data_IF_545654742670
#
_entry.id   IF_545654742670
#
_cell.length_a   1.000
_cell.length_b   1.000
_cell.length_c   1.000
_cell.angle_alpha   90.00
_cell.angle_beta   90.00
_cell.angle_gamma   90.00
#
_symmetry.space_group_name_H-M   'P 1'
#
loop_
_entity.id
_entity.type
_entity.pdbx_description
1 polymer ?
#
# COMPACT_ATOMS: atom_id res chain seq x y z
N UNK A 1 26.06 2.46 -32.87
CA UNK A 1 25.87 2.55 -31.36
C UNK A 1 26.45 3.98 -31.18
N UNK A 2 25.95 4.91 -31.19
CA UNK A 2 25.82 6.31 -31.47
C UNK A 2 25.88 6.72 -29.63
N UNK A 3 27.24 6.72 -28.80
CA UNK A 3 27.07 7.16 -27.45
C UNK A 3 26.52 8.63 -27.36
N UNK A 4 25.41 8.77 -26.69
CA UNK A 4 24.94 10.34 -26.53
C UNK A 4 26.04 10.94 -25.69
N UNK A 5 26.31 12.19 -26.21
CA UNK A 5 27.55 12.97 -25.66
C UNK A 5 26.65 13.38 -24.10
N UNK A 6 28.16 13.63 -23.53
CA UNK A 6 27.72 14.10 -22.13
C UNK A 6 27.55 15.18 -21.72
N UNK A 7 27.41 15.75 -22.59
CA UNK A 7 26.47 17.13 -22.77
C UNK A 7 24.49 17.24 -22.30
N UNK A 8 24.44 15.95 -23.25
CA UNK A 8 22.77 15.68 -23.03
C UNK A 8 22.90 15.36 -21.81
N UNK A 9 23.47 14.18 -21.53
CA UNK A 9 23.24 13.90 -20.08
C UNK A 9 23.23 14.67 -18.88
N UNK A 10 24.44 15.56 -19.01
CA UNK A 10 24.32 16.22 -18.14
C UNK A 10 23.05 17.37 -18.49
N UNK A 11 22.61 18.20 -19.12
CA UNK A 11 21.44 18.83 -19.39
C UNK A 11 20.09 18.30 -19.02
N UNK A 12 20.06 16.43 -19.21
CA UNK A 12 19.03 16.17 -18.90
C UNK A 12 19.07 15.77 -17.36
N UNK A 13 20.16 15.60 -16.95
CA UNK A 13 20.47 15.79 -14.90
C UNK A 13 19.91 16.95 -14.24
N UNK A 14 20.59 18.17 -15.02
CA UNK A 14 20.11 19.70 -14.55
C UNK A 14 18.58 20.25 -14.67
N UNK A 15 17.91 20.07 -15.70
CA UNK A 15 16.28 19.88 -16.15
C UNK A 15 15.53 19.56 -14.47
N UNK A 16 15.97 17.95 -14.37
CA UNK A 16 15.34 17.16 -13.15
C UNK A 16 15.98 17.94 -12.17
N UNK A 17 17.12 18.31 -11.63
CA UNK A 17 17.06 19.29 -10.16
C UNK A 17 15.96 20.04 -9.55
N UNK A 18 15.44 21.01 -10.58
CA UNK A 18 14.71 22.44 -10.68
C UNK A 18 13.09 21.87 -10.45
N UNK A 19 12.91 20.41 -10.57
CA UNK A 19 11.39 20.10 -10.28
C UNK A 19 10.69 19.56 -9.35
N UNK A 20 9.96 20.29 -8.50
CA UNK A 20 9.16 19.05 -7.21
C UNK A 20 7.59 19.19 -7.66
N UNK A 21 7.27 17.81 -6.62
CA UNK A 21 5.66 17.54 -6.96
C UNK A 21 4.74 17.96 -5.17
N UNK A 22 4.11 17.91 -5.66
CA UNK A 22 3.26 17.59 -4.09
C UNK A 22 2.05 16.85 -3.80
N UNK A 23 2.66 15.72 -3.12
CA UNK A 23 1.81 14.65 -2.71
C UNK A 23 1.33 14.79 -1.39
N UNK A 24 -0.19 14.19 -1.36
CA UNK A 24 -0.89 14.19 -0.19
C UNK A 24 -1.47 12.99 -0.40
N UNK A 25 -1.57 12.03 1.37
CA UNK A 25 -1.89 11.51 1.95
C UNK A 25 -2.86 11.21 2.34
N UNK A 26 -4.28 10.76 2.32
CA UNK A 26 -5.44 11.37 2.77
C UNK A 26 -5.87 10.04 3.35
N UNK A 27 -5.51 10.14 4.78
CA UNK A 27 -5.88 8.80 5.61
C UNK A 27 -7.38 9.17 6.16
N UNK A 28 -8.25 8.25 6.74
CA UNK A 28 -9.32 8.36 7.86
C UNK A 28 -9.28 9.04 8.88
N UNK A 29 -7.97 9.27 9.82
CA UNK A 29 -6.96 10.02 10.88
C UNK A 29 -6.22 10.50 10.44
N UNK A 30 -5.70 10.82 9.68
CA UNK A 30 -4.36 11.22 9.16
C UNK A 30 -4.42 12.10 8.10
N UNK A 31 -3.98 13.51 8.02
CA UNK A 31 -3.67 13.67 6.60
C UNK A 31 -2.42 14.36 6.51
N UNK A 32 -1.45 14.06 5.25
CA UNK A 32 -0.55 13.95 5.33
C UNK A 32 0.29 14.77 3.87
N UNK A 33 0.75 16.02 3.61
CA UNK A 33 1.46 16.72 2.31
C UNK A 33 2.81 16.89 2.46
N UNK A 34 3.33 16.42 1.29
CA UNK A 34 4.87 16.29 1.27
C UNK A 34 5.18 17.02 -0.29
N UNK A 35 6.02 18.28 -0.26
CA UNK A 35 6.52 18.83 -1.29
C UNK A 35 8.09 17.91 -1.34
N UNK A 36 8.34 17.18 -2.19
CA UNK A 36 9.15 16.52 -2.85
C UNK A 36 9.75 16.56 -3.95
N UNK A 37 11.13 16.72 -3.95
CA UNK A 37 12.00 16.65 -5.74
C UNK A 37 12.52 15.02 -6.18
N UNK A 38 12.95 14.70 -7.12
CA UNK A 38 13.80 14.13 -7.57
C UNK A 38 14.81 13.92 -7.12
N UNK A 39 15.83 15.10 -7.05
CA UNK A 39 17.20 15.01 -6.74
C UNK A 39 17.52 14.96 -5.19
N UNK A 40 16.19 16.25 -4.60
CA UNK A 40 16.28 15.87 -3.19
C UNK A 40 15.57 15.03 -2.10
N UNK A 41 14.80 14.31 -2.82
CA UNK A 41 13.75 13.29 -1.62
C UNK A 41 12.58 14.61 -1.41
N UNK A 42 12.24 14.39 -0.02
CA UNK A 42 10.91 14.87 0.88
C UNK A 42 11.77 16.52 1.08
N UNK A 43 11.59 17.25 0.56
CA UNK A 43 11.82 18.70 0.89
C UNK A 43 11.25 19.47 1.73
N UNK A 44 9.83 19.31 2.50
CA UNK A 44 9.32 19.58 3.51
C UNK A 44 7.99 18.21 3.39
N UNK A 45 7.36 18.63 5.02
CA UNK A 45 5.82 17.62 5.04
C UNK A 45 5.15 17.98 6.40
N UNK A 46 4.24 18.31 5.99
CA UNK A 46 2.80 18.66 7.12
C UNK A 46 1.95 17.73 8.06
N UNK A 47 1.82 17.10 8.50
CA UNK A 47 1.18 16.23 8.96
C UNK A 47 -0.25 16.89 10.05
N UNK A 48 -1.62 17.09 9.67
CA UNK A 48 -2.62 16.96 10.90
C UNK A 48 -3.53 15.87 10.94
N UNK A 49 -4.63 15.93 11.64
CA UNK A 49 -5.57 14.95 12.08
C UNK A 49 -6.17 15.20 11.02
N UNK A 50 -7.28 14.01 9.85
CA UNK A 50 -8.27 14.53 9.36
C UNK A 50 -9.83 15.00 10.25
N UNK A 51 -10.09 16.00 10.50
CA UNK A 51 -11.42 16.44 10.98
C UNK A 51 -12.20 15.98 10.06
N UNK A 52 -12.69 14.74 10.21
CA UNK A 52 -13.96 13.75 9.35
C UNK A 52 -15.64 14.59 9.85
N UNK A 53 -15.69 15.98 10.97
CA UNK A 53 -16.99 16.40 11.67
C UNK A 53 -17.09 17.36 10.96
N UNK A 54 -15.76 18.16 10.23
CA UNK A 54 -16.32 19.00 9.01
C UNK A 54 -16.76 18.73 7.73
N UNK A 55 -16.78 17.45 7.43
CA UNK A 55 -17.48 16.60 6.15
C UNK A 55 -16.36 16.93 5.32
N UNK A 56 -16.75 16.58 3.89
CA UNK A 56 -15.83 15.94 2.91
C UNK A 56 -15.50 16.88 2.24
N UNK A 57 -15.99 18.15 2.60
CA UNK A 57 -15.53 19.45 1.79
C UNK A 57 -14.57 20.50 3.02
N UNK A 58 -14.57 20.21 4.54
CA UNK A 58 -14.10 20.95 5.10
C UNK A 58 -12.68 20.36 5.21
N UNK A 59 -12.34 18.48 4.76
CA UNK A 59 -11.30 18.07 4.87
C UNK A 59 -10.64 18.23 3.72
N UNK A 60 -11.02 18.73 2.59
CA UNK A 60 -10.59 19.51 0.94
C UNK A 60 -9.73 20.70 1.48
N UNK A 61 -10.88 21.17 1.94
CA UNK A 61 -10.29 23.07 2.49
C UNK A 61 -8.75 22.92 3.40
N UNK A 62 -8.85 21.51 4.38
CA UNK A 62 -7.53 21.48 5.07
C UNK A 62 -6.65 21.03 4.39
N UNK A 63 -6.55 20.03 3.04
CA UNK A 63 -5.38 19.66 1.86
C UNK A 63 -5.03 20.83 1.59
N UNK A 64 -6.19 21.40 0.81
CA UNK A 64 -6.13 22.67 0.01
C UNK A 64 -5.12 23.92 -0.11
N UNK A 65 -5.07 23.91 1.52
CA UNK A 65 -4.34 25.14 2.40
C UNK A 65 -3.49 24.58 2.54
N UNK A 66 -2.97 23.41 2.82
CA UNK A 66 -1.77 22.71 3.25
C UNK A 66 -0.52 22.38 1.80
N UNK A 67 -1.60 22.02 0.66
CA UNK A 67 -1.13 22.10 -0.80
C UNK A 67 -0.49 23.68 -1.35
N UNK A 68 -1.22 24.62 -1.32
CA UNK A 68 -1.19 25.94 -1.67
C UNK A 68 0.38 26.40 -0.60
N UNK A 69 -0.03 25.95 0.52
CA UNK A 69 1.16 26.48 1.31
C UNK A 69 2.91 26.07 1.13
N UNK A 70 2.50 24.37 0.46
CA UNK A 70 3.50 24.52 0.64
C UNK A 70 4.22 24.80 -1.17
N UNK A 71 3.46 24.62 -2.03
CA UNK A 71 3.21 25.82 -3.39
C UNK A 71 4.32 27.07 -2.81
N UNK A 72 3.75 27.44 -2.72
CA UNK A 72 3.85 28.96 -2.22
C UNK A 72 5.43 29.02 -1.57
N UNK A 73 5.93 27.79 -1.16
CA UNK A 73 7.05 27.96 -0.67
C UNK A 73 8.17 27.65 -1.22
N UNK A 74 8.01 27.06 -2.50
CA UNK A 74 9.05 26.47 -3.53
C UNK A 74 8.96 26.66 -4.62
N UNK A 75 8.12 27.46 -4.97
CA UNK A 75 7.99 27.78 -6.42
C UNK A 75 8.96 28.95 -7.04
N UNK A 76 9.28 29.57 -5.73
CA UNK A 76 10.21 30.53 -5.93
C UNK A 76 12.13 29.94 -6.48
N UNK A 77 12.56 28.45 -6.12
CA UNK A 77 13.54 27.12 -6.48
C UNK A 77 12.93 26.71 -7.24
N UNK A 78 11.86 25.92 -7.09
CA UNK A 78 11.66 24.89 -8.14
C UNK A 78 10.49 25.29 -9.04
N UNK A 79 10.20 24.69 -10.09
CA UNK A 79 9.21 24.58 -11.03
C UNK A 79 8.26 23.24 -10.90
N UNK A 80 6.69 23.51 -10.12
CA UNK A 80 5.77 22.16 -10.04
C UNK A 80 5.29 21.74 -11.30
N UNK A 81 5.70 20.34 -11.17
CA UNK A 81 5.45 19.58 -11.59
C UNK A 81 3.86 18.86 -11.92
N UNK A 82 3.37 18.85 -10.74
CA UNK A 82 2.28 18.40 -10.43
C UNK A 82 1.78 18.65 -8.75
N UNK A 83 0.36 18.03 -8.94
CA UNK A 83 0.09 17.12 -7.60
C UNK A 83 -0.51 16.48 -7.40
N UNK A 84 -0.28 15.02 -6.53
CA UNK A 84 -0.35 13.52 -6.51
C UNK A 84 -1.64 13.23 -5.31
N UNK A 85 -2.41 13.18 -5.32
CA UNK A 85 -3.19 12.92 -4.21
C UNK A 85 -3.62 11.53 -4.13
N UNK A 86 -3.71 10.60 -2.56
CA UNK A 86 -3.56 9.04 -2.37
C UNK A 86 -5.14 9.26 -1.06
N UNK A 87 -5.80 8.20 -1.86
CA UNK A 87 -7.23 8.26 -0.81
C UNK A 87 -7.57 6.87 -0.69
N UNK A 88 -8.22 6.32 0.71
CA UNK A 88 -8.82 5.09 0.74
C UNK A 88 -9.70 4.99 -0.43
N UNK A 89 -9.57 3.36 -0.54
CA UNK A 89 -10.88 3.22 -1.45
C UNK A 89 -11.85 2.56 -1.02
N UNK A 90 -13.22 2.19 -2.30
CA UNK A 90 -12.72 1.93 -3.41
C UNK A 90 -12.80 3.59 -4.19
N UNK A 91 -11.76 3.63 -4.93
CA UNK A 91 -11.96 4.85 -6.07
C UNK A 91 -12.57 4.84 -7.17
N UNK A 92 -13.15 5.16 -7.81
CA UNK A 92 -13.92 5.44 -9.36
C UNK A 92 -12.77 6.08 -10.30
N UNK A 93 -12.05 6.12 -11.30
CA UNK A 93 -11.10 6.85 -11.79
C UNK A 93 -12.07 6.30 -13.62
N UNK A 94 -11.74 7.60 -14.54
CA UNK A 94 -11.07 9.03 -13.91
C UNK A 94 -12.11 10.03 -13.26
N UNK A 95 -13.00 9.79 -13.01
CA UNK A 95 -14.01 10.75 -11.95
C UNK A 95 -13.22 10.92 -10.95
N UNK A 96 -12.62 10.11 -9.92
CA UNK A 96 -11.96 10.49 -8.97
C UNK A 96 -12.91 10.43 -7.96
N UNK A 97 -13.98 9.48 -8.02
CA UNK A 97 -15.63 9.27 -7.02
C UNK A 97 -14.79 8.62 -5.88
N UNK A 98 -15.32 8.50 -4.62
CA UNK A 98 -15.17 7.10 -3.63
C UNK A 98 -16.62 7.41 -3.48
N UNK A 99 -16.68 5.39 -3.49
CA UNK A 99 -17.24 4.75 -2.72
C UNK A 99 -17.18 3.90 -1.42
N UNK A 100 -18.65 4.28 -0.92
CA UNK A 100 -18.61 3.35 0.37
C UNK A 100 -17.28 3.07 0.93
N UNK A 101 -16.67 4.17 1.21
CA UNK A 101 -15.00 4.34 1.96
C UNK A 101 -15.15 3.72 3.59
N UNK A 102 -14.71 2.82 4.16
CA UNK A 102 -14.85 2.52 5.53
C UNK A 102 -14.34 3.52 6.40
N UNK A 103 -13.17 3.73 5.96
CA UNK A 103 -12.48 4.97 6.95
C UNK A 103 -12.65 6.27 6.92
N UNK A 104 -13.62 6.63 6.05
CA UNK A 104 -14.20 8.22 5.45
C UNK A 104 -15.64 7.92 5.64
N UNK A 105 -16.50 8.15 6.49
CA UNK A 105 -18.18 8.19 6.73
C UNK A 105 -18.33 9.27 6.41
N UNK A 106 -19.62 9.01 5.55
CA UNK A 106 -19.89 10.26 4.73
C UNK A 106 -19.66 10.95 3.48
N UNK A 107 -18.38 9.89 3.22
CA UNK A 107 -18.08 10.04 1.35
C UNK A 107 -18.06 9.23 0.54
N UNK A 108 -18.89 8.72 0.40
CA UNK A 108 -19.87 7.78 -0.35
C UNK A 108 -20.71 8.85 -1.99
N UNK A 109 -19.84 8.70 -3.22
CA UNK A 109 -20.45 9.29 -3.77
C UNK A 109 -19.73 10.79 -4.52
N UNK A 110 -18.80 10.86 -3.27
CA UNK A 110 -17.94 12.19 -3.45
C UNK A 110 -16.98 12.30 -4.14
N UNK A 111 -17.47 13.53 -5.25
CA UNK A 111 -15.87 13.36 -6.41
C UNK A 111 -14.93 14.61 -6.19
N UNK A 112 -13.84 13.77 -5.23
CA UNK A 112 -12.84 14.29 -4.62
C UNK A 112 -12.31 14.94 -6.04
N UNK A 113 -11.42 14.38 -6.66
CA UNK A 113 -10.71 14.94 -7.76
C UNK A 113 -11.62 16.43 -8.36
N UNK A 114 -12.56 16.71 -8.36
CA UNK A 114 -13.13 17.49 -8.88
C UNK A 114 -13.46 18.82 -7.92
N UNK A 115 -13.44 18.23 -6.46
CA UNK A 115 -13.63 19.40 -5.80
C UNK A 115 -11.67 19.71 -5.15
N UNK A 116 -11.01 18.80 -5.40
CA UNK A 116 -9.79 19.35 -5.49
C UNK A 116 -9.10 20.45 -6.26
N UNK A 117 -9.81 20.00 -7.36
CA UNK A 117 -9.31 20.33 -8.48
C UNK A 117 -9.97 21.84 -8.93
N UNK A 118 -10.80 22.19 -8.57
CA UNK A 118 -11.63 23.54 -8.34
C UNK A 118 -11.09 24.37 -7.43
N UNK A 119 -11.30 23.56 -6.36
CA UNK A 119 -10.42 24.80 -5.32
C UNK A 119 -9.32 25.14 -5.49
N UNK A 120 -8.01 24.40 -5.93
CA UNK A 120 -6.61 24.48 -6.27
C UNK A 120 -6.66 25.17 -7.95
N UNK A 121 -7.42 25.50 -9.03
CA UNK A 121 -7.30 25.81 -9.79
C UNK A 121 -6.74 25.13 -10.90
N UNK A 122 -6.18 23.66 -10.75
CA UNK A 122 -5.46 22.88 -11.56
C UNK A 122 -5.05 21.46 -11.73
N UNK A 123 -5.13 20.74 -12.67
CA UNK A 123 -5.39 19.20 -12.81
C UNK A 123 -4.29 18.73 -11.88
N UNK A 124 -5.13 17.49 -11.21
CA UNK A 124 -4.50 16.34 -10.10
C UNK A 124 -4.27 15.38 -10.84
N UNK A 125 -3.31 14.11 -9.92
CA UNK A 125 -3.55 12.86 -10.44
C UNK A 125 -4.11 12.89 -9.06
N UNK A 126 -4.81 11.40 -9.24
CA UNK A 126 -5.45 11.05 -7.86
C UNK A 126 -5.23 9.24 -7.82
N UNK A 127 -4.89 8.43 -7.14
CA UNK A 127 -5.01 6.90 -6.50
C UNK A 127 -5.60 6.42 -5.43
N UNK A 128 -5.50 5.19 -5.23
CA UNK A 128 -5.98 4.61 -3.95
C UNK A 128 -4.72 5.28 -3.54
N UNK A 129 -4.55 4.75 -2.05
CA UNK A 129 -3.32 4.65 -1.08
C UNK A 129 -2.44 3.47 -1.35
N UNK A 130 -3.15 2.50 -1.21
CA UNK A 130 -2.40 1.12 -1.69
C UNK A 130 -1.36 0.69 -3.16
N UNK A 131 -2.20 1.34 -4.20
CA UNK A 131 -1.96 1.57 -5.06
C UNK A 131 -0.29 2.66 -4.83
N UNK A 132 -0.62 3.46 -4.39
CA UNK A 132 0.60 4.73 -4.24
C UNK A 132 1.88 4.26 -3.39
N UNK A 133 1.50 3.11 -2.27
CA UNK A 133 2.32 2.46 -1.82
C UNK A 133 3.15 1.50 -2.61
N UNK A 134 2.69 0.60 -3.20
CA UNK A 134 3.36 -0.18 -4.40
C UNK A 134 3.72 0.96 -5.22
N UNK A 135 3.05 1.68 -5.71
CA UNK A 135 4.58 2.30 -6.98
C UNK A 135 5.54 2.81 -5.97
N UNK A 136 5.06 3.80 -5.16
CA UNK A 136 6.53 4.05 -4.19
C UNK A 136 7.68 2.70 -3.94
N UNK A 137 7.50 1.71 -3.65
CA UNK A 137 8.01 0.69 -3.57
C UNK A 137 8.77 0.21 -4.70
N UNK A 138 8.27 0.49 -5.84
CA UNK A 138 8.04 -0.09 -7.06
C UNK A 138 9.51 1.14 -7.60
N UNK A 139 9.42 2.22 -7.48
CA UNK A 139 10.45 3.55 -7.95
C UNK A 139 11.61 3.38 -6.85
N UNK A 140 11.76 3.46 -5.84
CA UNK A 140 12.00 3.77 -4.54
C UNK A 140 12.63 2.86 -3.67
N UNK A 141 11.73 1.50 -4.00
CA UNK A 141 11.96 0.81 -2.70
C UNK A 141 12.66 -0.90 -3.28
N UNK A 142 11.88 -1.47 -2.68
CA UNK A 142 12.51 -3.26 -3.70
C UNK A 142 12.74 -3.26 -4.95
N UNK A 143 11.51 -2.40 -5.71
CA UNK A 143 11.59 -2.62 -6.90
C UNK A 143 12.88 -2.20 -7.61
N UNK A 144 13.52 -0.65 -7.26
CA UNK A 144 14.51 -0.39 -7.76
C UNK A 144 15.97 -0.98 -7.42
N UNK A 145 16.01 -2.29 -6.06
CA UNK A 145 17.29 -2.00 -5.88
C UNK A 145 17.04 -3.43 -6.45
N UNK A 146 16.01 -4.36 -6.38
CA UNK A 146 15.92 -5.59 -7.63
C UNK A 146 15.82 -5.50 -9.27
N UNK A 147 15.65 -4.56 -9.14
CA UNK A 147 16.15 -4.22 -10.93
C UNK A 147 14.70 -4.70 -11.15
N UNK A 148 13.38 -5.08 -10.77
CA UNK A 148 12.66 -5.59 -11.37
C UNK A 148 11.05 -4.73 -11.88
N UNK A 149 10.60 -4.93 -12.94
CA UNK A 149 9.83 -4.42 -14.09
C UNK A 149 7.77 -4.53 -13.32
N UNK A 150 7.80 -5.30 -12.40
CA UNK A 150 6.49 -5.71 -11.97
C UNK A 150 6.43 -6.46 -10.34
N UNK A 151 5.47 -5.54 -9.53
CA UNK A 151 5.24 -6.58 -8.01
C UNK A 151 3.95 -6.25 -7.79
N UNK A 152 3.71 -6.89 -7.02
CA UNK A 152 2.14 -7.03 -6.52
C UNK A 152 2.31 -6.48 -4.89
N UNK A 153 1.72 -5.54 -4.68
CA UNK A 153 1.82 -5.30 -2.74
C UNK A 153 0.43 -5.51 -2.04
N UNK A 154 0.87 -5.72 -0.55
CA UNK A 154 -0.23 -5.73 0.34
C UNK A 154 -0.06 -5.06 1.40
N UNK A 155 -0.96 -4.03 1.34
CA UNK A 155 -0.56 -3.29 2.93
C UNK A 155 -1.80 -3.70 4.16
N UNK A 156 -0.84 -4.06 5.05
CA UNK A 156 -1.28 -4.70 6.18
C UNK A 156 -1.73 -4.03 7.12
N UNK A 157 -2.59 -2.86 7.32
CA UNK A 157 -2.96 -1.76 8.13
C UNK A 157 -4.11 -2.76 9.11
N UNK A 158 -5.22 -1.20 9.38
CA UNK A 158 -6.88 -1.22 9.61
C UNK A 158 -7.25 -2.23 9.04
N UNK A 159 -7.46 -2.35 7.77
CA UNK A 159 -7.70 -2.69 6.59
C UNK A 159 -6.55 -3.83 6.06
N UNK A 160 -7.32 -4.42 4.58
CA UNK A 160 -6.22 -4.96 3.98
C UNK A 160 -5.84 -4.92 2.21
N UNK A 161 -5.06 -3.72 1.83
CA UNK A 161 -4.87 -2.91 0.60
C UNK A 161 -4.73 -3.38 -0.13
N UNK A 162 -4.44 -3.65 -1.34
CA UNK A 162 -3.64 -3.91 -2.30
C UNK A 162 -3.31 -2.92 -3.48
N UNK A 163 -2.06 -3.02 -3.91
CA UNK A 163 -1.59 -2.24 -5.18
C UNK A 163 -0.92 -2.95 -6.30
N UNK A 164 -0.66 -3.11 -7.39
CA UNK A 164 -0.38 -3.65 -8.36
C UNK A 164 0.90 -2.99 -9.60
N UNK A 165 1.97 -2.96 -9.63
CA UNK A 165 2.86 -2.43 -10.72
C UNK A 165 3.42 -3.19 -11.76
N UNK A 166 2.56 -3.09 -12.66
CA UNK A 166 2.64 -3.93 -14.20
C UNK A 166 3.56 -3.82 -15.29
N UNK A 167 4.75 -4.01 -15.75
CA UNK A 167 5.86 -3.49 -16.83
C UNK A 167 6.32 -1.91 -16.58
N UNK A 168 6.77 -1.73 -14.95
CA UNK A 168 6.72 0.07 -15.04
C UNK A 168 5.28 0.57 -14.70
N UNK A 169 4.51 0.30 -14.53
CA UNK A 169 3.30 0.62 -14.98
C UNK A 169 1.92 0.68 -13.57
N UNK A 170 1.70 1.54 -12.74
CA UNK A 170 0.86 1.08 -11.76
C UNK A 170 -0.91 0.51 -12.70
N UNK A 171 -1.24 -0.43 -12.04
CA UNK A 171 -2.01 -0.89 -12.72
C UNK A 171 -4.02 -0.92 -11.80
N UNK A 172 -4.57 0.03 -12.37
CA UNK A 172 -5.99 0.50 -11.66
C UNK A 172 -7.08 -0.37 -12.20
N UNK A 173 -6.85 -0.91 -13.15
CA UNK A 173 -8.37 -1.73 -13.34
C UNK A 173 -8.78 -1.59 -14.71
N UNK A 174 -9.60 -1.49 -15.23
CA UNK A 174 -10.99 -0.92 -15.98
C UNK A 174 -11.19 0.57 -15.83
N UNK A 175 -11.52 0.79 -14.13
CA UNK A 175 -12.17 1.96 -13.75
C UNK A 175 -11.63 2.40 -12.22
N UNK A 176 -10.44 2.40 -12.03
CA UNK A 176 -9.65 2.94 -10.82
C UNK A 176 -9.77 1.54 -9.63
N UNK A 177 -10.68 0.54 -9.57
CA UNK A 177 -10.98 -0.25 -8.78
C UNK A 177 -9.97 -1.83 -8.41
N UNK A 178 -8.75 -2.19 -9.39
CA UNK A 178 -8.33 -2.74 -9.74
C UNK A 178 -7.16 -2.82 -8.16
N UNK A 179 -6.57 -4.39 -8.64
CA UNK A 179 -5.75 -4.63 -7.18
C UNK A 179 -6.36 -4.84 -6.01
N UNK A 180 -7.94 -5.27 -5.61
CA UNK A 180 -8.64 -5.03 -4.44
C UNK A 180 -8.19 -6.39 -3.76
N UNK A 181 -6.53 -6.93 -3.42
CA UNK A 181 -6.44 -8.36 -3.16
C UNK A 181 -6.78 -8.60 -1.86
N UNK A 182 -7.20 -7.71 -0.69
CA UNK A 182 -7.86 -7.97 0.44
C UNK A 182 -9.02 -8.63 0.75
N UNK A 183 -9.58 -7.88 -0.24
CA UNK A 183 -10.94 -9.20 -0.50
C UNK A 183 -10.37 -10.55 -1.34
N UNK A 184 -9.78 -11.09 -1.58
CA UNK A 184 -9.86 -12.32 -2.02
C UNK A 184 -10.36 -13.26 -1.16
N UNK A 185 -10.83 -14.33 -1.55
CA UNK A 185 -11.50 -15.16 -0.85
C UNK A 185 -10.76 -16.25 -0.10
N UNK A 186 -10.31 -16.58 1.30
CA UNK A 186 -9.86 -16.81 2.35
C UNK A 186 -10.46 -18.52 2.72
N UNK A 187 -11.96 -18.04 3.08
CA UNK A 187 -12.31 -19.39 3.44
C UNK A 187 -13.85 -19.20 3.55
N UNK A 188 -14.38 -19.87 2.49
CA UNK A 188 -15.83 -19.80 1.85
C UNK A 188 -16.57 -19.71 2.93
N UNK A 189 -16.76 -20.17 3.92
CA UNK A 189 -18.12 -19.93 5.34
C UNK A 189 -17.47 -18.79 6.32
N UNK A 190 -15.85 -17.90 5.98
CA UNK A 190 -15.55 -16.97 6.84
C UNK A 190 -16.09 -15.74 7.61
N UNK A 191 -15.70 -15.15 8.15
CA UNK A 191 -16.00 -13.59 8.62
C UNK A 191 -16.72 -12.81 7.74
N UNK A 192 -17.93 -12.69 7.85
CA UNK A 192 -18.63 -11.07 7.10
C UNK A 192 -17.37 -10.29 7.15
N UNK A 193 -17.19 -9.69 5.68
CA UNK A 193 -16.81 -8.56 5.31
C UNK A 193 -17.44 -7.35 5.44
N UNK A 194 -16.98 -5.83 5.56
CA UNK A 194 -17.84 -4.71 4.66
C UNK A 194 -18.01 -4.82 3.81
N UNK A 195 -17.50 -5.18 2.99
CA UNK A 195 -17.20 -5.17 1.29
C UNK A 195 -19.06 -5.65 0.46
N UNK A 196 -19.65 -6.43 1.73
CA UNK A 196 -21.08 -7.20 1.69
C UNK A 196 -20.60 -8.67 1.82
N UNK A 197 -19.52 -9.05 1.01
CA UNK A 197 -19.18 -10.49 1.08
C UNK A 197 -18.46 -11.46 2.75
N UNK A 198 -18.01 -12.47 2.47
CA UNK A 198 -17.66 -13.49 3.79
C UNK A 198 -16.24 -13.71 3.34
N UNK A 199 -15.40 -13.92 4.35
CA UNK A 199 -14.59 -15.09 4.31
C UNK A 199 -12.80 -14.28 3.44
N UNK A 200 -13.38 -12.75 3.11
CA UNK A 200 -12.32 -12.13 2.11
C UNK A 200 -10.95 -12.16 3.52
N UNK A 201 -9.67 -12.19 2.79
CA UNK A 201 -8.10 -11.97 3.42
C UNK A 201 -8.17 -11.22 4.50
N UNK A 202 -8.60 -9.65 4.29
CA UNK A 202 -8.72 -8.32 5.26
C UNK A 202 -9.34 -9.05 6.59
N UNK A 203 -10.36 -10.06 6.66
CA UNK A 203 -10.83 -10.49 7.80
C UNK A 203 -9.81 -11.22 8.50
N UNK A 204 -8.64 -11.68 8.52
CA UNK A 204 -7.60 -12.78 8.54
C UNK A 204 -6.16 -11.95 8.81
N UNK A 205 -6.34 -10.91 8.08
CA UNK A 205 -4.76 -10.34 7.79
C UNK A 205 -4.74 -8.84 8.24
N UNK A 206 -5.81 -8.43 8.65
CA UNK A 206 -5.83 -6.80 9.00
C UNK A 206 -5.55 -6.72 10.94
N UNK A 207 -5.43 -5.58 10.71
CA UNK A 207 -5.34 -5.24 12.46
C UNK A 207 -6.57 -5.23 13.29
N UNK A 208 -7.74 -4.82 12.73
CA UNK A 208 -8.83 -5.17 12.87
C UNK A 208 -9.11 -6.66 12.99
N UNK A 209 -8.83 -7.52 12.31
CA UNK A 209 -9.10 -9.15 12.51
C UNK A 209 -8.00 -9.48 13.22
N UNK A 210 -6.65 -9.09 13.41
CA UNK A 210 -6.15 -9.54 14.60
C UNK A 210 -6.57 -9.56 15.80
N UNK A 211 -7.14 -8.46 16.64
CA UNK A 211 -7.48 -8.00 17.52
C UNK A 211 -8.90 -8.55 17.78
N UNK A 212 -9.44 -9.33 16.48
CA UNK A 212 -11.08 -10.31 16.47
C UNK A 212 -10.42 -11.74 16.70
N UNK A 213 -9.34 -12.06 15.98
CA UNK A 213 -9.21 -13.01 16.48
C UNK A 213 -8.69 -13.44 17.49
N UNK A 214 -7.82 -12.72 18.77
CA UNK A 214 -7.84 -12.67 19.93
C UNK A 214 -8.70 -12.64 20.59
N UNK A 215 -9.72 -11.69 20.56
CA UNK A 215 -10.67 -12.20 21.40
C UNK A 215 -11.88 -13.12 21.22
N UNK A 216 -11.71 -13.92 19.54
CA UNK A 216 -12.30 -14.88 19.58
C UNK A 216 -11.68 -16.16 20.39
N UNK A 217 -10.63 -16.11 20.00
CA UNK A 217 -9.39 -17.45 21.37
C UNK A 217 -9.86 -17.27 22.89
N UNK A 218 -10.10 -16.27 23.37
CA UNK A 218 -10.85 -16.22 24.71
C UNK A 218 -11.65 -17.18 25.05
N UNK A 219 -12.54 -17.59 24.11
CA UNK A 219 -13.61 -18.52 24.44
C UNK A 219 -13.34 -19.60 24.03
N UNK A 220 -12.00 -20.38 23.61
CA UNK A 220 -11.36 -21.49 23.38
C UNK A 220 -10.98 -21.75 24.68
N UNK A 221 -10.80 -23.01 25.54
CA UNK A 221 -10.04 -23.06 26.65
C UNK A 221 -8.73 -23.25 26.60
N UNK A 222 -7.98 -22.50 27.61
CA UNK A 222 -6.46 -22.01 27.75
C UNK A 222 -5.73 -20.95 27.24
N UNK A 223 -6.30 -19.66 26.99
CA UNK A 223 -5.78 -18.77 26.19
C UNK A 223 -5.43 -17.42 28.11
N UNK A 224 -4.06 -17.88 28.43
CA UNK A 224 -3.97 -16.74 29.66
C UNK A 224 -3.62 -15.70 29.27
N UNK A 225 -2.83 -16.06 28.79
CA UNK A 225 -2.07 -14.47 28.16
C UNK A 225 -3.38 -13.09 27.90
N UNK A 226 -4.12 -13.65 26.73
CA UNK A 226 -4.86 -12.84 26.03
C UNK A 226 -6.34 -12.21 26.99
N UNK A 227 -6.60 -13.43 28.00
CA UNK A 227 -7.53 -13.44 29.07
C UNK A 227 -6.89 -12.08 30.43
N UNK A 228 -5.70 -12.10 30.92
CA UNK A 228 -5.34 -11.08 31.11
C UNK A 228 -5.38 -9.50 30.98
N UNK A 229 -4.42 -9.73 29.34
CA UNK A 229 -4.76 -8.23 28.39
C UNK A 229 -6.55 -8.02 28.26
N UNK A 230 -7.34 -9.08 27.61
CA UNK A 230 -8.80 -8.38 28.03
C UNK A 230 -9.47 -7.81 29.44
N UNK A 231 -8.73 -8.51 30.63
CA UNK A 231 -9.07 -7.84 31.52
C UNK A 231 -8.94 -6.32 31.98
N UNK A 232 -7.55 -6.18 31.57
CA UNK A 232 -6.82 -5.38 31.36
C UNK A 232 -7.36 -3.91 30.80
N UNK A 233 -7.66 -4.58 29.63
CA UNK A 233 -7.52 -3.61 28.20
C UNK A 233 -8.67 -4.23 27.44
N UNK A 234 -10.08 -4.14 27.38
CA UNK A 234 -10.81 -4.48 26.59
C UNK A 234 -10.90 -4.26 25.25
N UNK A 235 -10.71 -2.87 25.39
CA UNK A 235 -10.61 -1.97 24.04
C UNK A 235 -9.29 -2.63 23.34
N UNK A 236 -8.24 -3.85 23.24
CA UNK A 236 -7.15 -3.92 23.20
C UNK A 236 -6.67 -4.09 21.71
N UNK A 237 -6.26 -3.49 20.84
CA UNK A 237 -5.30 -3.59 19.96
C UNK A 237 -4.88 -4.61 19.49
N UNK A 238 -4.57 -5.16 17.87
CA UNK A 238 -3.37 -5.94 17.27
C UNK A 238 -1.98 -5.52 18.04
N UNK A 239 -1.82 -3.88 18.16
CA UNK A 239 -0.20 -3.71 19.06
C UNK A 239 0.11 -4.70 20.13
N UNK A 240 -1.36 -4.56 21.01
CA UNK A 240 -1.26 -4.37 22.07
C UNK A 240 -1.49 -6.17 22.22
N UNK A 241 -1.78 -7.52 21.05
CA UNK A 241 -1.41 -8.75 21.05
C UNK A 241 -0.05 -8.85 20.55
N UNK A 242 0.18 -7.94 19.57
CA UNK A 242 1.96 -7.89 19.05
C UNK A 242 2.58 -7.99 20.33
N UNK A 243 2.86 -7.29 20.95
CA UNK A 243 3.42 -6.98 22.21
C UNK A 243 3.43 -8.42 23.44
N UNK A 244 2.26 -9.00 23.65
CA UNK A 244 2.16 -9.80 24.60
C UNK A 244 2.61 -11.03 23.63
N UNK A 245 2.72 -11.46 22.07
CA UNK A 245 3.28 -12.39 21.30
C UNK A 245 4.93 -12.36 21.70
N UNK A 246 5.55 -10.66 21.61
CA UNK A 246 6.91 -10.92 22.06
C UNK A 246 7.33 -11.19 23.46
N UNK A 247 6.11 -11.27 24.23
CA UNK A 247 6.60 -11.67 25.55
C UNK A 247 6.19 -12.93 25.79
N UNK A 248 6.05 -13.94 25.16
CA UNK A 248 6.18 -15.35 24.74
C UNK A 248 4.73 -15.62 25.18
N UNK A 249 3.70 -15.18 24.62
CA UNK A 249 2.37 -15.56 24.83
C UNK A 249 1.49 -16.40 23.59
N UNK A 250 1.65 -18.01 23.76
CA UNK A 250 1.68 -18.82 23.28
C UNK A 250 -0.09 -18.36 22.26
N UNK A 251 -0.94 -17.82 23.02
CA UNK A 251 -1.92 -17.55 22.52
C UNK A 251 -2.15 -16.50 21.60
N UNK A 252 -1.25 -15.42 21.58
CA UNK A 252 -1.13 -14.36 21.01
C UNK A 252 -0.15 -15.01 19.73
N UNK A 253 0.84 -15.58 19.97
CA UNK A 253 1.22 -16.07 18.93
C UNK A 253 0.74 -17.24 17.64
N UNK A 254 -0.29 -17.87 18.20
CA UNK A 254 -0.92 -18.51 17.74
C UNK A 254 -2.14 -16.91 16.44
N UNK A 255 -2.63 -16.16 17.18
CA UNK A 255 -3.40 -15.28 16.14
C UNK A 255 -2.63 -15.22 15.33
N UNK A 256 -1.21 -14.68 15.20
CA UNK A 256 -0.44 -14.00 14.38
C UNK A 256 0.05 -15.66 13.17
N UNK A 257 0.22 -16.86 13.63
CA UNK A 257 -0.07 -18.23 13.00
C UNK A 257 -1.19 -18.62 12.07
N UNK A 258 -2.24 -18.03 12.27
CA UNK A 258 -3.25 -18.06 12.01
C UNK A 258 -3.67 -16.66 10.53
N UNK A 259 -3.19 -15.19 11.36
CA UNK A 259 -3.01 -14.46 9.82
C UNK A 259 -1.96 -15.25 9.10
N UNK A 260 -0.71 -15.78 9.17
CA UNK A 260 0.00 -15.73 7.99
C UNK A 260 -0.57 -17.31 7.49
N UNK A 261 -1.17 -18.25 8.20
CA UNK A 261 -2.22 -19.14 7.36
C UNK A 261 -3.15 -18.71 5.96
N UNK A 262 -3.90 -17.57 6.48
CA UNK A 262 -4.58 -16.75 5.59
C UNK A 262 -3.98 -16.48 4.56
N UNK A 263 -3.25 -15.49 4.71
CA UNK A 263 -1.92 -14.72 3.86
C UNK A 263 -1.46 -15.20 3.25
N UNK A 264 -1.05 -16.87 3.34
CA UNK A 264 -0.35 -18.24 2.88
C UNK A 264 -1.37 -18.13 1.52
N UNK A 265 -2.93 -18.14 1.92
CA UNK A 265 -3.74 -18.90 1.23
C UNK A 265 -4.05 -17.67 0.15
N UNK A 266 -4.40 -16.63 0.86
CA UNK A 266 -4.58 -15.70 0.01
C UNK A 266 -3.64 -15.39 -1.38
N UNK A 267 -2.26 -15.19 -0.71
CA UNK A 267 -1.04 -14.94 -1.84
C UNK A 267 -1.14 -16.17 -3.02
N UNK A 268 -1.23 -17.32 -2.44
CA UNK A 268 -1.30 -18.52 -3.23
C UNK A 268 -1.72 -18.19 -4.50
N UNK A 269 -3.38 -17.92 -5.03
CA UNK A 269 -4.20 -17.19 -5.66
C UNK A 269 -3.35 -16.35 -6.13
N UNK A 270 -3.20 -15.44 -5.63
CA UNK A 270 -2.91 -14.05 -6.42
C UNK A 270 -1.07 -14.58 -7.32
N UNK A 271 -0.20 -14.73 -6.44
CA UNK A 271 0.84 -16.21 -6.86
C UNK A 271 0.51 -16.70 -8.17
N UNK A 272 -0.43 -17.55 -8.03
CA UNK A 272 -0.99 -18.60 -9.56
C UNK A 272 -1.29 -17.56 -11.08
N UNK A 273 -2.13 -16.52 -10.50
CA UNK A 273 -2.65 -15.60 -11.56
C UNK A 273 -1.68 -14.83 -12.21
N UNK A 274 -0.66 -14.11 -11.45
CA UNK A 274 0.08 -13.16 -11.56
C UNK A 274 1.52 -13.34 -12.07
N UNK A 275 2.00 -14.86 -11.68
CA UNK A 275 3.42 -15.09 -11.77
C UNK A 275 4.49 -13.98 -11.67
N UNK A 276 4.58 -13.40 -10.58
CA UNK A 276 5.61 -12.07 -10.77
C UNK A 276 6.92 -12.71 -9.88
N UNK A 277 8.08 -11.86 -9.81
CA UNK A 277 9.25 -12.06 -8.92
C UNK A 277 9.15 -11.74 -7.40
N UNK A 278 8.26 -10.44 -7.26
CA UNK A 278 8.28 -9.42 -6.39
C UNK A 278 6.94 -9.16 -5.68
N UNK A 279 6.67 -9.90 -4.70
CA UNK A 279 5.33 -10.03 -3.19
C UNK A 279 5.90 -8.99 -2.71
N UNK A 280 5.36 -8.08 -2.21
CA UNK A 280 5.79 -6.98 -0.82
C UNK A 280 4.51 -7.06 0.11
N UNK A 281 4.64 -6.71 1.26
CA UNK A 281 4.10 -6.79 2.50
C UNK A 281 4.59 -5.84 3.50
N UNK A 282 3.45 -4.78 2.92
CA UNK A 282 3.86 -3.72 3.94
C UNK A 282 2.94 -3.06 5.07
N UNK A 283 2.73 -1.63 5.91
CA UNK A 283 1.89 -1.50 6.71
C UNK A 283 2.25 -2.26 7.89
N UNK A 284 1.37 -1.52 9.38
CA UNK A 284 1.99 -1.66 10.90
C UNK A 284 2.08 -3.12 10.93
N UNK A 285 1.12 -3.91 10.60
CA UNK A 285 1.44 -5.15 10.99
C UNK A 285 2.88 -5.95 10.48
N UNK A 286 3.64 -5.18 9.59
CA UNK A 286 5.05 -6.12 9.09
C UNK A 286 5.85 -6.00 10.22
N UNK A 287 5.73 -5.53 11.37
CA UNK A 287 6.86 -5.57 12.41
C UNK A 287 6.43 -7.26 12.90
N UNK A 288 5.21 -7.73 12.89
CA UNK A 288 4.76 -9.08 13.35
C UNK A 288 5.77 -10.36 12.40
N UNK A 289 6.68 -9.66 11.21
CA UNK A 289 7.15 -10.72 10.18
C UNK A 289 7.12 -12.01 10.75
N UNK A 290 7.84 -11.98 11.56
CA UNK A 290 8.66 -13.46 12.25
C UNK A 290 7.52 -14.37 12.86
N UNK A 291 6.44 -13.77 13.01
CA UNK A 291 5.24 -14.47 13.86
C UNK A 291 4.47 -15.07 12.75
N UNK A 292 4.33 -14.32 11.87
CA UNK A 292 3.53 -15.22 10.65
C UNK A 292 4.23 -15.60 9.33
N UNK A 293 5.40 -14.89 9.39
CA UNK A 293 6.06 -15.18 7.37
C UNK A 293 6.36 -17.13 7.63
N UNK A 294 6.58 -17.33 8.63
CA UNK A 294 6.65 -19.13 8.67
C UNK A 294 5.54 -19.73 8.21
N UNK A 295 4.41 -19.56 8.68
CA UNK A 295 2.92 -20.12 8.54
C UNK A 295 2.64 -19.69 6.97
N UNK A 296 2.62 -18.13 6.49
CA UNK A 296 2.06 -18.04 5.22
C UNK A 296 3.06 -18.95 4.00
N UNK A 297 4.50 -18.67 4.08
CA UNK A 297 5.19 -19.72 3.14
C UNK A 297 4.64 -20.94 3.35
N UNK A 298 4.51 -21.58 4.67
CA UNK A 298 4.00 -23.37 4.10
C UNK A 298 3.10 -23.40 3.77
N UNK A 299 1.99 -22.14 3.49
CA UNK A 299 0.60 -22.73 3.02
C UNK A 299 0.81 -21.94 1.01
N UNK A 300 1.89 -21.38 1.08
CA UNK A 300 2.02 -20.76 -0.22
C UNK A 300 2.86 -22.12 -0.88
N UNK A 301 3.97 -23.15 -0.13
CA UNK A 301 4.44 -24.37 -0.89
C UNK A 301 2.85 -25.51 -0.97
N UNK A 302 2.79 -25.07 -0.14
CA UNK A 302 0.96 -26.37 -0.21
C UNK A 302 -0.14 -25.99 -1.25
N UNK A 303 -0.18 -24.80 -1.14
CA UNK A 303 -1.28 -24.28 -2.35
C UNK A 303 -1.09 -23.75 -3.49
N UNK A 304 0.03 -23.22 -4.13
CA UNK A 304 0.56 -22.18 -5.02
C UNK A 304 1.57 -23.65 -5.60
N UNK A 305 0.97 -24.13 -7.17
CA UNK A 305 1.24 -24.55 -8.12
C UNK A 305 2.25 -23.67 -8.53
N UNK A 306 2.68 -22.71 -8.49
CA UNK A 306 3.46 -21.64 -9.27
C UNK A 306 4.60 -21.51 -8.33
N UNK A 307 3.98 -21.43 -7.01
CA UNK A 307 5.48 -21.18 -5.58
C UNK A 307 6.31 -22.38 -5.95
N UNK A 308 5.72 -23.38 -5.57
CA UNK A 308 6.43 -24.80 -5.64
C UNK A 308 7.38 -24.50 -6.76
N UNK A 309 7.47 -23.99 -7.84
CA UNK A 309 8.23 -24.20 -8.75
C UNK A 309 9.42 -23.29 -9.07
N UNK A 310 8.81 -22.08 -8.53
CA UNK A 310 9.27 -20.39 -8.81
C UNK A 310 10.47 -20.06 -6.87
N UNK A 311 10.07 -20.74 -6.04
CA UNK A 311 10.11 -19.79 -4.86
C UNK A 311 11.96 -19.98 -4.85
N UNK A 312 12.45 -18.69 -4.27
CA UNK A 312 13.61 -18.29 -4.54
C UNK A 312 14.54 -19.44 -3.48
N UNK A 313 14.11 -20.00 -2.61
CA UNK A 313 14.99 -20.74 -1.93
C UNK A 313 15.30 -22.37 -2.61
N UNK A 314 14.28 -22.64 -3.15
CA UNK A 314 14.12 -24.02 -4.20
C UNK A 314 15.44 -24.61 -4.28
N UNK A 315 15.85 -25.46 -3.69
CA UNK A 315 17.41 -26.04 -4.55
C UNK A 315 17.31 -27.02 -5.88
N UNK A 316 18.05 -26.58 -6.62
CA UNK A 316 18.10 -27.00 -8.21
C UNK A 316 16.75 -26.62 -9.00
N UNK A 317 16.75 -25.23 -8.57
CA UNK A 317 15.21 -24.69 -9.29
C UNK A 317 15.83 -24.34 -10.86
N UNK A 318 15.19 -24.79 -12.16
CA UNK A 318 15.66 -24.61 -13.55
C UNK A 318 14.92 -23.21 -14.05
N UNK A 319 14.59 -22.29 -12.89
CA UNK A 319 13.73 -20.93 -12.84
C UNK A 319 15.55 -20.37 -12.59
N UNK A 320 15.48 -18.91 -13.71
CA UNK A 320 16.65 -18.19 -13.25
C UNK A 320 16.74 -17.07 -12.49
N UNK A 321 17.68 -16.91 -11.30
CA UNK A 321 17.29 -16.37 -10.04
C UNK A 321 16.77 -14.94 -10.31
N UNK A 322 16.62 -14.51 -11.07
CA UNK A 322 16.17 -12.98 -11.42
C UNK A 322 14.21 -13.10 -11.49
N UNK A 323 14.21 -14.15 -12.14
CA UNK A 323 12.80 -14.47 -12.13
C UNK A 323 12.09 -15.55 -11.27
N UNK A 324 12.71 -15.85 -10.03
CA UNK A 324 11.93 -16.81 -8.92
C UNK A 324 11.45 -15.60 -8.04
N UNK A 325 10.38 -16.21 -7.56
CA UNK A 325 9.36 -15.73 -6.43
C UNK A 325 9.89 -15.28 -5.28
N UNK A 326 9.66 -13.86 -5.00
CA UNK A 326 10.32 -13.43 -3.63
C UNK A 326 9.18 -12.72 -3.02
N UNK A 327 8.82 -13.24 -1.30
CA UNK A 327 8.03 -12.46 -0.89
C UNK A 327 8.59 -11.72 0.22
N UNK A 328 8.62 -10.52 0.34
CA UNK A 328 9.47 -9.19 1.34
C UNK A 328 8.64 -8.19 1.95
N UNK A 329 9.05 -8.27 3.32
CA UNK A 329 8.33 -7.10 3.76
C UNK A 329 8.99 -5.81 2.75
N UNK A 330 8.03 -4.67 3.28
CA UNK A 330 8.66 -2.99 2.76
C UNK A 330 9.58 -2.62 3.02
N UNK A 331 10.18 -2.09 2.32
CA UNK A 331 11.53 -1.27 2.48
C UNK A 331 10.86 0.15 2.67
N UNK A 332 10.31 0.60 2.32
CA UNK A 332 9.96 2.29 2.62
C UNK A 332 9.16 2.97 3.74
N UNK A 333 8.38 1.59 4.52
CA UNK A 333 7.83 1.89 5.51
C UNK A 333 6.80 2.42 5.45
N UNK A 334 6.23 3.72 6.78
CA UNK A 334 5.15 4.33 6.37
C UNK A 334 4.87 5.61 5.79
N UNK A 335 6.00 5.93 4.99
CA UNK A 335 5.88 6.74 4.07
C UNK A 335 5.32 6.75 2.94
N UNK A 336 6.00 5.68 2.44
CA UNK A 336 5.11 4.85 0.91
C UNK A 336 4.32 5.07 0.49
N UNK A 337 3.03 5.27 0.95
CA UNK A 337 1.72 6.14 0.18
C UNK A 337 1.88 7.55 -0.36
N UNK A 338 2.53 8.32 0.84
CA UNK A 338 3.25 9.64 0.95
C UNK A 338 4.32 10.01 -0.45
N UNK A 339 4.62 9.39 -0.56
CA UNK A 339 5.96 9.48 -1.35
C UNK A 339 5.28 8.51 -2.91
N UNK A 340 4.53 7.71 -2.83
CA UNK A 340 3.55 7.34 -4.07
C UNK A 340 2.83 8.36 -4.72
N UNK A 341 2.05 9.51 -3.41
CA UNK A 341 1.48 10.65 -4.41
C UNK A 341 2.57 11.69 -4.68
N UNK A 342 3.79 11.48 -4.16
CA UNK A 342 4.90 12.77 -4.86
C UNK A 342 5.01 12.05 -6.23
N UNK A 343 5.10 10.98 -6.81
CA UNK A 343 6.28 10.17 -7.08
C UNK A 343 4.97 10.30 -8.43
N UNK A 344 3.50 10.32 -8.52
CA UNK A 344 2.12 9.79 -9.26
C UNK A 344 2.39 11.60 -10.15
N UNK A 345 2.84 12.07 -9.23
CA UNK A 345 2.48 14.09 -9.85
C UNK A 345 3.71 14.48 -10.87
N UNK A 346 4.97 13.44 -11.04
CA UNK A 346 5.83 13.77 -11.60
C UNK A 346 5.45 13.25 -12.66
N UNK A 347 6.58 13.63 -14.17
CA UNK A 347 6.01 13.64 -15.56
C UNK A 347 6.36 12.44 -15.82
N UNK A 348 5.46 11.26 -16.31
CA UNK A 348 6.44 9.68 -16.65
C UNK A 348 7.16 9.72 -17.56
N UNK A 349 8.30 9.26 -17.48
CA UNK A 349 9.20 9.36 -18.49
C UNK A 349 8.33 8.39 -20.44
N UNK A 350 8.37 9.26 -20.94
CA UNK A 350 7.68 8.05 -22.42
C UNK A 350 8.60 7.01 -22.54
N UNK A 351 7.30 5.62 -22.57
CA UNK A 351 7.71 4.69 -22.99
C UNK A 351 8.33 4.54 -24.40
N UNK A 352 10.08 3.96 -24.11
CA UNK A 352 10.46 3.83 -25.25
C UNK A 352 9.55 2.63 -25.52
N UNK A 353 9.05 2.98 -27.01
CA UNK A 353 8.29 2.18 -27.52
C UNK A 353 9.38 1.06 -28.42
N UNK A 354 9.04 -0.33 -27.40
CA UNK A 354 9.74 -1.47 -28.08
C UNK A 354 8.67 -1.65 -29.57
N UNK A 355 9.41 -2.05 -30.79
CA UNK A 355 8.88 -2.69 -31.79
C UNK A 355 7.99 -1.49 -32.52
N UNK A 356 8.38 -0.80 -33.34
CA UNK A 356 8.70 -0.51 -34.58
C UNK A 356 9.23 -2.13 -34.73
N UNK A 357 8.14 -2.67 -35.58
CA UNK A 357 8.88 -3.68 -36.38
C UNK A 357 8.30 -3.54 -38.18
#
# INVERSE_FOLDING_TARGET
VDSLTTSEQVANSSLNSKVFSVGVDLGGTNLRVAAYSPSHGILDSTSMLTDLSSGPEGVVRSLVSAVKTLIDRFSSDYDLAGIGVGTPGPLELPAGRIHNPPNLPGWDGFELRACIERSIGSAISIASDANLAAYAEFKLGLGQQLEIDSLSMLTLGTGVGGGLVLNGRLWEGANGMGAENGHVLVYEDGAACGCGSKGCLEQYASGTAVARMARELLKESGSHGLRELYRSKPSFTAHDVYRLAREGSEDACEVFRRMGVALGIGLASIVNVLNLSLYVLGGGLVVAWDLFAPAMVNELRERSYVFRITEMDRANSIVPEALRTRILPAALGPDAGLLGACLLALPRAQPVTPFAS
#
